data_IF_296598801439
#
_entry.id   IF_296598801439
#
_cell.length_a   1.000
_cell.length_b   1.000
_cell.length_c   1.000
_cell.angle_alpha   90.00
_cell.angle_beta   90.00
_cell.angle_gamma   90.00
#
_symmetry.space_group_name_H-M   'P 1'
#
loop_
_entity.id
_entity.type
_entity.pdbx_description
1 polymer ?
#
# COMPACT_ATOMS: atom_id res chain seq x y z
N UNK A 1 -9.52 -4.46 32.96
CA UNK A 1 -8.64 -3.58 32.38
C UNK A 1 -9.29 -2.07 31.60
N UNK A 2 -9.19 -1.30 32.11
CA UNK A 2 -10.33 0.09 31.54
C UNK A 2 -8.55 0.43 30.42
N UNK A 3 -8.97 0.48 29.09
CA UNK A 3 -7.93 1.18 28.08
C UNK A 3 -8.84 2.20 27.80
N UNK A 4 -8.63 3.65 28.22
CA UNK A 4 -8.66 4.85 28.19
C UNK A 4 -8.95 5.45 26.76
N UNK A 5 -10.13 5.11 25.71
CA UNK A 5 -10.40 5.48 24.60
C UNK A 5 -9.64 7.27 24.57
N UNK A 6 -8.17 7.63 23.85
CA UNK A 6 -8.01 8.35 23.47
C UNK A 6 -8.68 8.85 22.31
N UNK A 7 -9.40 9.98 22.17
CA UNK A 7 -10.34 10.62 21.31
C UNK A 7 -9.10 11.47 20.54
N UNK A 8 -10.18 12.37 19.27
CA UNK A 8 -8.83 13.01 18.85
C UNK A 8 -8.49 13.85 19.06
N UNK A 9 -6.98 13.89 19.19
CA UNK A 9 -6.54 15.68 19.39
C UNK A 9 -6.58 16.85 18.94
N UNK A 10 -7.43 17.38 19.76
CA UNK A 10 -7.46 18.50 19.40
C UNK A 10 -6.48 19.69 18.80
N UNK A 11 -6.43 19.83 17.53
CA UNK A 11 -5.45 20.87 17.19
C UNK A 11 -4.79 20.19 15.95
N UNK A 12 -4.96 18.54 15.77
CA UNK A 12 -4.62 17.50 15.00
C UNK A 12 -5.10 17.88 13.28
N UNK A 13 -4.20 18.34 12.98
CA UNK A 13 -4.32 18.91 10.73
C UNK A 13 -4.78 17.27 9.93
N UNK A 14 -5.33 17.19 9.64
CA UNK A 14 -5.30 15.97 8.45
C UNK A 14 -4.75 16.28 7.28
N UNK A 15 -3.78 16.10 6.92
CA UNK A 15 -2.99 16.42 5.39
C UNK A 15 -3.77 15.53 4.42
N UNK A 16 -4.36 15.68 3.64
CA UNK A 16 -4.30 15.08 2.28
C UNK A 16 -3.22 13.90 1.81
N UNK A 17 -2.96 13.46 1.36
CA UNK A 17 -1.64 12.60 0.82
C UNK A 17 -2.42 12.05 -0.44
N UNK A 18 -3.41 12.28 -1.07
CA UNK A 18 -3.89 12.05 -2.31
C UNK A 18 -3.84 10.44 -3.22
N UNK A 19 -4.61 9.69 -1.89
CA UNK A 19 -4.48 8.16 -2.16
C UNK A 19 -4.78 7.40 -3.74
N UNK A 20 -5.27 8.56 -4.35
CA UNK A 20 -6.00 8.23 -5.65
C UNK A 20 -4.25 8.65 -6.83
N UNK A 21 -3.61 9.76 -6.45
CA UNK A 21 -2.72 9.42 -7.12
C UNK A 21 -1.21 9.10 -7.10
N UNK A 22 -1.24 8.37 -5.54
CA UNK A 22 -0.34 7.10 -5.49
C UNK A 22 -0.79 6.29 -5.81
N UNK A 23 -2.32 5.78 -6.01
CA UNK A 23 -2.70 4.50 -6.85
C UNK A 23 -1.86 4.47 -8.34
N UNK A 24 -2.04 5.47 -9.26
CA UNK A 24 -1.78 5.91 -9.94
C UNK A 24 -0.35 6.13 -10.61
N UNK A 25 0.14 6.62 -9.39
CA UNK A 25 1.63 6.73 -9.57
C UNK A 25 2.18 5.47 -9.71
N UNK A 26 1.99 4.25 -9.27
CA UNK A 26 2.32 3.14 -8.71
C UNK A 26 1.97 2.18 -10.04
N UNK A 27 0.92 2.27 -10.67
CA UNK A 27 0.75 1.84 -11.85
C UNK A 27 1.80 2.26 -13.12
N UNK A 28 1.70 3.20 -13.28
CA UNK A 28 2.22 4.03 -14.01
C UNK A 28 3.83 3.30 -14.07
N UNK A 29 4.33 3.66 -12.54
CA UNK A 29 6.12 3.35 -12.81
C UNK A 29 6.44 1.81 -12.81
N UNK A 30 5.09 0.89 -12.62
CA UNK A 30 5.52 -0.67 -12.77
C UNK A 30 4.51 -1.25 -13.42
N UNK A 31 3.44 -0.91 -13.44
CA UNK A 31 2.35 -1.91 -14.24
C UNK A 31 1.76 -1.17 -15.62
N UNK A 32 1.76 -0.23 -16.34
CA UNK A 32 1.65 0.30 -17.36
C UNK A 32 2.42 -0.17 -18.22
N UNK A 33 1.70 -0.30 -19.48
CA UNK A 33 1.83 -0.33 -21.26
C UNK A 33 3.65 -0.05 -20.92
N UNK A 34 3.96 1.18 -20.78
CA UNK A 34 5.22 1.61 -21.06
C UNK A 34 6.02 2.01 -19.85
N UNK A 35 6.36 1.35 -18.61
CA UNK A 35 6.33 1.39 -17.51
C UNK A 35 8.03 2.24 -17.08
N UNK A 36 7.91 3.00 -15.86
CA UNK A 36 9.48 3.49 -15.97
C UNK A 36 10.05 2.56 -15.32
N UNK A 37 9.93 1.59 -14.29
CA UNK A 37 10.74 0.52 -14.20
C UNK A 37 10.37 -1.03 -15.08
N UNK A 38 11.56 -1.53 -15.34
CA UNK A 38 11.12 -2.75 -16.28
C UNK A 38 10.98 -3.99 -15.21
N UNK A 39 10.25 -5.12 -15.87
CA UNK A 39 10.29 -6.35 -15.20
C UNK A 39 11.61 -6.73 -14.26
N UNK A 40 12.65 -6.49 -15.56
CA UNK A 40 14.01 -6.63 -15.04
C UNK A 40 14.32 -6.00 -13.20
N UNK A 41 13.85 -4.26 -12.94
CA UNK A 41 13.94 -3.77 -12.06
C UNK A 41 12.69 -4.48 -10.83
N UNK A 42 11.81 -4.41 -11.21
CA UNK A 42 10.61 -5.30 -10.44
C UNK A 42 11.22 -6.43 -9.21
N UNK A 43 12.20 -7.00 -9.90
CA UNK A 43 12.49 -8.47 -9.66
C UNK A 43 14.07 -8.17 -8.86
N UNK A 44 14.65 -7.67 -9.40
CA UNK A 44 16.07 -8.13 -8.92
C UNK A 44 16.85 -6.84 -8.16
N UNK A 45 15.36 -5.76 -8.04
CA UNK A 45 16.39 -4.31 -7.22
C UNK A 45 15.27 -3.83 -6.45
N UNK A 46 13.62 -4.25 -6.26
CA UNK A 46 12.87 -3.53 -5.56
C UNK A 46 12.35 -4.71 -4.94
N UNK A 47 12.04 -6.11 -5.61
CA UNK A 47 10.46 -6.55 -4.77
C UNK A 47 10.71 -7.92 -4.92
N UNK A 48 11.83 -8.14 -5.30
CA UNK A 48 12.55 -9.66 -5.66
C UNK A 48 11.66 -10.59 -6.03
N UNK A 49 10.74 -10.63 -6.36
CA UNK A 49 9.02 -11.42 -7.02
C UNK A 49 9.03 -11.06 -8.16
N UNK A 50 8.32 -11.89 -9.15
CA UNK A 50 7.96 -11.61 -10.76
C UNK A 50 6.78 -10.56 -10.37
N UNK A 51 6.22 -9.80 -11.20
CA UNK A 51 5.28 -8.94 -11.59
C UNK A 51 3.67 -9.95 -10.92
N UNK A 52 4.04 -10.72 -11.66
CA UNK A 52 2.66 -11.67 -12.11
C UNK A 52 2.35 -12.48 -10.70
N UNK A 53 3.20 -12.78 -9.74
CA UNK A 53 2.86 -13.38 -8.80
C UNK A 53 2.90 -12.46 -7.42
N UNK A 54 3.59 -11.23 -7.56
CA UNK A 54 2.77 -10.24 -6.72
C UNK A 54 1.63 -9.92 -6.86
N UNK A 55 0.72 -9.82 -7.65
CA UNK A 55 -0.60 -9.70 -7.99
C UNK A 55 -1.28 -10.93 -7.63
N UNK A 56 -0.53 -11.98 -7.81
CA UNK A 56 -1.51 -13.18 -7.29
C UNK A 56 -1.29 -13.33 -5.51
N UNK A 57 -0.32 -12.69 -5.08
CA UNK A 57 -0.31 -12.85 -3.62
C UNK A 57 -1.53 -11.79 -2.83
N UNK A 58 -1.38 -10.56 -4.04
CA UNK A 58 -2.48 -9.55 -3.69
C UNK A 58 -3.66 -9.93 -3.43
N UNK A 59 -4.15 -10.48 -4.68
CA UNK A 59 -5.35 -10.82 -4.52
C UNK A 59 -6.14 -11.79 -3.67
N UNK A 60 -4.82 -12.87 -3.50
CA UNK A 60 -5.36 -13.85 -2.09
C UNK A 60 -4.84 -13.14 -0.83
N UNK A 61 -4.72 -12.37 -0.54
CA UNK A 61 -4.51 -11.64 0.74
C UNK A 61 -5.71 -10.98 0.43
N UNK A 62 -5.96 -10.09 -0.25
CA UNK A 62 -7.49 -8.96 -0.46
C UNK A 62 -9.05 -10.26 0.07
N UNK A 63 -8.76 -11.11 -0.90
CA UNK A 63 -10.08 -12.48 -0.78
C UNK A 63 -10.09 -12.64 0.81
N UNK A 64 -8.57 -12.77 1.25
CA UNK A 64 -8.61 -13.61 2.68
C UNK A 64 -8.92 -12.24 3.91
N UNK A 65 -8.47 -11.14 3.72
CA UNK A 65 -8.97 -10.41 4.73
C UNK A 65 -9.35 -8.83 4.11
N UNK A 66 -10.66 -8.60 4.37
CA UNK A 66 -11.32 -7.13 4.06
C UNK A 66 -10.75 -5.96 4.68
N UNK A 67 -9.90 -6.16 5.41
CA UNK A 67 -8.65 -4.68 5.48
C UNK A 67 -7.94 -4.56 4.76
N UNK A 68 -8.32 -5.67 3.40
CA UNK A 68 -6.74 -4.97 1.90
C UNK A 68 -7.62 -4.14 1.38
N UNK A 69 -9.24 -4.96 1.21
CA UNK A 69 -10.15 -4.63 -0.07
C UNK A 69 -10.08 -2.90 0.01
N UNK A 70 -10.28 -2.08 -1.03
CA UNK A 70 -10.38 -0.79 -0.88
C UNK A 70 -11.86 -0.07 -0.23
N UNK A 71 -12.10 0.53 0.47
CA UNK A 71 -13.33 0.81 1.39
C UNK A 71 -13.26 2.26 2.13
N UNK A 72 -14.70 2.75 1.43
CA UNK A 72 -15.08 3.80 2.39
C UNK A 72 -14.29 4.21 3.80
N UNK A 73 -14.12 5.19 4.27
CA UNK A 73 -14.00 5.31 5.85
C UNK A 73 -15.14 6.10 6.35
N UNK A 74 -15.77 6.22 7.57
CA UNK A 74 -16.45 6.75 8.08
C UNK A 74 -16.64 8.15 8.03
N UNK A 75 -16.03 8.78 6.85
CA UNK A 75 -15.70 10.34 6.06
C UNK A 75 -16.31 10.00 4.77
N UNK A 76 -16.54 8.86 4.17
CA UNK A 76 -16.85 8.71 2.71
C UNK A 76 -16.15 8.77 2.04
N UNK A 77 -14.58 8.79 2.81
CA UNK A 77 -13.33 8.64 1.56
C UNK A 77 -13.06 7.65 1.46
N UNK A 78 -12.38 7.28 -0.01
CA UNK A 78 -11.85 6.18 -0.54
C UNK A 78 -10.71 5.82 0.25
N UNK A 79 -10.65 4.65 0.97
CA UNK A 79 -9.17 4.45 1.84
C UNK A 79 -8.08 3.98 0.80
N UNK A 80 -6.76 3.15 1.11
CA UNK A 80 -5.99 2.63 0.15
C UNK A 80 -6.12 1.36 -0.56
N UNK A 81 -5.68 1.68 -1.63
CA UNK A 81 -6.09 0.13 -2.43
C UNK A 81 -5.13 -1.01 -2.50
N UNK A 82 -5.72 -2.00 -2.03
CA UNK A 82 -5.07 -3.71 -1.85
C UNK A 82 -3.65 -3.36 -2.40
N UNK A 83 -3.24 -3.12 -4.18
CA UNK A 83 -1.83 -2.53 -4.58
C UNK A 83 -1.08 -1.79 -3.51
N UNK A 84 -1.53 -0.51 -3.40
CA UNK A 84 -0.83 0.24 -2.03
C UNK A 84 -0.54 -0.22 -0.97
N UNK A 85 -1.33 -1.03 -0.07
CA UNK A 85 -1.35 -1.77 0.53
C UNK A 85 -0.10 -3.13 0.82
N UNK A 86 -0.33 -3.49 -0.14
CA UNK A 86 0.35 -5.00 -0.77
C UNK A 86 2.40 -4.36 -0.97
N UNK A 87 2.24 -3.26 -1.55
CA UNK A 87 3.63 -3.01 -1.69
C UNK A 87 4.47 -2.08 -0.69
N UNK A 88 3.96 -2.44 0.07
CA UNK A 88 4.70 -1.38 1.62
C UNK A 88 5.18 -2.52 2.03
N UNK A 89 4.37 -4.09 2.00
CA UNK A 89 5.02 -4.93 3.18
C UNK A 89 6.22 -5.08 2.83
N UNK A 90 6.63 -5.86 1.08
CA UNK A 90 7.80 -6.76 0.73
C UNK A 90 9.02 -5.51 0.68
N UNK A 91 8.83 -4.04 0.39
CA UNK A 91 9.62 -3.47 0.90
C UNK A 91 10.44 -3.02 2.34
N UNK A 92 9.48 -3.30 3.04
CA UNK A 92 10.02 -3.49 4.80
C UNK A 92 10.42 -4.47 5.02
N UNK A 93 10.37 -5.71 4.50
CA UNK A 93 11.27 -7.12 4.13
C UNK A 93 12.64 -6.76 3.49
N UNK A 94 12.47 -6.33 2.82
CA UNK A 94 13.71 -6.22 1.67
C UNK A 94 14.31 -5.40 2.01
N UNK A 95 14.18 -4.14 2.75
CA UNK A 95 15.14 -3.14 3.49
C UNK A 95 15.76 -3.85 4.58
N UNK A 96 15.00 -4.52 5.50
CA UNK A 96 15.25 -4.83 6.87
C UNK A 96 14.64 -3.59 7.64
N UNK A 97 14.35 -3.69 8.87
CA UNK A 97 13.49 -2.63 10.04
C UNK A 97 14.72 -2.24 10.44
N UNK A 98 15.08 -1.09 9.61
CA UNK A 98 15.93 0.36 10.77
C UNK A 98 14.39 1.01 10.58
N UNK A 99 14.26 1.08 12.27
CA UNK A 99 12.97 1.32 12.85
C UNK A 99 13.19 2.64 12.53
N UNK A 100 11.67 3.61 11.71
CA UNK A 100 11.11 4.58 11.70
C UNK A 100 9.81 4.15 11.88
N UNK A 101 8.86 3.93 13.13
CA UNK A 101 7.71 4.41 12.93
C UNK A 101 8.12 5.53 14.03
#
# INVERSE_FOLDING_TARGET
>A
LHRRRHGSVSGHIVIDRDHAGGHARIIADYFAKNPVYTHFHFRCRRYHMRRYFFLCIMQAVEERDPWFACRLDATGKMGLSPLQKCIAAPRILAYGHRSIF
#
